data_IF_296651151428
#
_entry.id   IF_296651151428
#
_cell.length_a   1.000
_cell.length_b   1.000
_cell.length_c   1.000
_cell.angle_alpha   90.00
_cell.angle_beta   90.00
_cell.angle_gamma   90.00
#
_symmetry.space_group_name_H-M   'P 1'
#
loop_
_entity.id
_entity.type
_entity.pdbx_description
1 polymer ?
#
# COMPACT_ATOMS: atom_id res chain seq x y z
N UNK A 1 2.56 -26.65 -3.01
CA UNK A 1 2.64 -25.46 -2.31
C UNK A 1 1.20 -24.76 -2.55
N UNK A 2 0.24 -24.85 -1.49
CA UNK A 2 -1.03 -23.88 -1.27
C UNK A 2 -0.63 -22.80 -2.08
N UNK A 3 -1.34 -22.08 -2.73
CA UNK A 3 -1.31 -20.42 -2.76
C UNK A 3 -1.71 -19.49 -1.19
N UNK A 4 -1.10 -18.41 -0.81
CA UNK A 4 -0.51 -17.81 0.06
C UNK A 4 -1.98 -17.86 0.39
N UNK A 5 -2.33 -17.71 2.30
CA UNK A 5 -3.10 -17.42 2.70
C UNK A 5 -3.97 -15.64 2.79
N UNK A 6 -3.41 -14.99 1.51
CA UNK A 6 -4.24 -13.83 1.41
C UNK A 6 -5.41 -13.33 1.09
N UNK A 7 -5.31 -12.50 2.70
CA UNK A 7 -7.06 -11.93 2.46
C UNK A 7 -7.41 -11.10 1.02
N UNK A 8 -8.81 -11.66 0.09
CA UNK A 8 -8.96 -11.02 -0.57
C UNK A 8 -9.82 -9.56 -0.24
N UNK A 9 -9.93 -8.88 -0.66
CA UNK A 9 -10.87 -7.29 -0.30
C UNK A 9 -11.50 -6.78 -1.56
N UNK A 10 -12.87 -7.03 -1.33
CA UNK A 10 -13.17 -5.91 -2.08
C UNK A 10 -13.06 -4.41 -1.64
N UNK A 11 -13.75 -3.17 -2.80
CA UNK A 11 -13.05 -2.32 -2.57
C UNK A 11 -13.73 -1.28 -1.20
N UNK A 12 -14.81 -1.79 -1.10
CA UNK A 12 -15.61 -1.32 0.49
C UNK A 12 -14.47 -2.21 1.31
N UNK A 13 -14.61 -3.39 1.68
CA UNK A 13 -13.76 -3.49 2.69
C UNK A 13 -12.35 -3.38 2.77
N UNK A 14 -11.54 -2.86 1.81
CA UNK A 14 -10.42 -2.56 1.61
C UNK A 14 -10.68 -0.90 2.16
N UNK A 15 -11.08 -0.02 1.50
CA UNK A 15 -11.87 1.03 1.97
C UNK A 15 -12.26 1.31 3.67
N UNK A 16 -12.67 -0.06 4.50
CA UNK A 16 -12.68 0.09 5.91
C UNK A 16 -11.56 -0.06 6.51
N UNK A 17 -10.34 -0.30 6.07
CA UNK A 17 -9.21 -0.55 6.80
C UNK A 17 -8.51 0.79 6.35
N UNK A 18 -8.42 1.56 5.28
CA UNK A 18 -7.79 2.49 5.33
C UNK A 18 -7.79 3.80 6.27
N UNK A 19 -8.68 4.18 7.06
CA UNK A 19 -8.74 5.00 8.10
C UNK A 19 -7.83 4.32 9.44
N UNK A 20 -7.92 3.00 9.64
CA UNK A 20 -7.09 2.65 10.42
C UNK A 20 -5.43 2.48 9.94
N UNK A 21 -5.20 2.02 8.92
CA UNK A 21 -4.11 2.07 8.10
C UNK A 21 -2.95 3.30 7.74
N UNK A 22 -4.37 4.32 7.45
CA UNK A 22 -3.34 6.12 8.00
C UNK A 22 -3.30 6.41 9.25
N UNK A 23 -4.14 6.18 9.57
CA UNK A 23 -3.80 6.18 11.49
C UNK A 23 -2.10 5.82 11.97
N UNK A 24 -2.20 4.22 11.27
CA UNK A 24 -0.72 3.83 11.60
C UNK A 24 0.56 4.12 10.78
N UNK A 25 0.48 4.79 9.41
CA UNK A 25 1.06 5.53 8.71
C UNK A 25 1.63 7.02 9.26
N UNK A 26 0.25 7.21 9.76
CA UNK A 26 0.60 8.80 10.60
C UNK A 26 1.41 9.19 11.56
N UNK A 27 1.18 7.81 12.44
CA UNK A 27 1.84 7.40 13.67
C UNK A 27 3.44 7.08 13.57
N UNK A 28 3.54 6.48 12.40
CA UNK A 28 5.09 5.78 12.10
C UNK A 28 5.64 7.25 11.13
N UNK A 29 5.18 8.19 10.62
CA UNK A 29 5.50 9.66 9.72
C UNK A 29 6.60 10.56 11.11
N UNK A 30 5.39 10.38 11.93
CA UNK A 30 5.54 11.71 13.33
C UNK A 30 7.16 10.93 14.13
N UNK A 31 7.04 9.76 13.79
CA UNK A 31 8.12 8.97 14.28
C UNK A 31 9.57 8.84 13.76
N UNK A 32 9.44 9.14 12.69
CA UNK A 32 10.60 9.16 11.27
C UNK A 32 10.93 11.00 11.61
N UNK A 33 10.00 11.72 11.45
CA UNK A 33 9.92 13.02 11.72
C UNK A 33 10.48 13.62 12.89
N UNK A 34 10.39 12.85 13.97
CA UNK A 34 11.28 13.26 15.27
C UNK A 34 12.69 12.58 15.25
N UNK A 35 13.09 11.70 14.33
CA UNK A 35 14.27 11.09 14.52
C UNK A 35 14.87 12.01 13.08
N UNK A 36 14.16 12.94 12.55
CA UNK A 36 14.87 13.66 11.31
C UNK A 36 15.82 12.83 10.47
N UNK A 37 14.88 11.24 10.26
CA UNK A 37 15.09 10.25 9.15
C UNK A 37 14.41 11.12 8.16
N UNK A 38 15.44 11.39 6.76
CA UNK A 38 14.46 11.39 5.97
C UNK A 38 13.96 10.12 4.67
N UNK A 39 12.94 10.33 5.07
CA UNK A 39 11.85 9.52 4.19
C UNK A 39 12.20 9.90 2.80
N UNK A 40 12.49 9.44 2.00
CA UNK A 40 12.33 9.10 0.49
C UNK A 40 12.08 7.69 0.18
N UNK A 41 10.88 7.98 -0.72
CA UNK A 41 10.38 6.38 -1.06
C UNK A 41 10.66 5.17 -1.41
N UNK A 42 12.59 5.03 -0.52
CA UNK A 42 12.50 3.77 -0.88
C UNK A 42 13.33 3.16 0.63
N UNK A 43 13.87 2.15 1.08
CA UNK A 43 13.96 1.48 1.85
C UNK A 43 15.58 1.36 2.04
N UNK A 44 16.28 1.91 1.01
CA UNK A 44 18.16 1.46 1.03
C UNK A 44 18.58 2.43 1.56
N UNK A 45 18.19 3.48 1.53
CA UNK A 45 18.65 4.49 2.47
C UNK A 45 18.14 5.05 3.74
N UNK A 46 17.70 4.15 4.35
CA UNK A 46 17.07 4.40 5.45
C UNK A 46 18.38 3.83 6.70
N UNK A 47 18.34 4.83 7.82
CA UNK A 47 19.16 3.98 8.89
C UNK A 47 18.64 3.24 9.64
N UNK A 48 19.63 2.17 10.56
CA UNK A 48 18.63 1.20 11.35
C UNK A 48 17.50 1.31 12.11
N UNK A 49 17.20 2.94 12.67
CA UNK A 49 16.49 2.98 13.33
C UNK A 49 15.05 3.21 12.93
N UNK A 50 15.22 4.33 11.27
CA UNK A 50 14.16 4.35 10.64
C UNK A 50 13.70 3.15 9.78
N UNK A 51 14.60 2.23 9.39
CA UNK A 51 14.28 0.77 9.20
C UNK A 51 13.80 -0.27 10.29
N UNK A 52 13.87 -0.18 11.65
CA UNK A 52 12.77 -0.94 12.14
C UNK A 52 11.43 -0.35 12.58
N UNK A 53 11.14 1.07 12.20
CA UNK A 53 10.23 1.78 12.74
C UNK A 53 9.11 1.29 11.52
N UNK A 54 9.25 1.52 10.16
CA UNK A 54 9.09 1.24 8.95
C UNK A 54 8.66 -0.53 9.02
N UNK A 55 9.18 -1.48 9.33
CA UNK A 55 9.17 -2.93 9.70
C UNK A 55 8.41 -3.30 10.64
N UNK A 56 8.17 -2.10 11.63
CA UNK A 56 7.18 -2.22 12.68
C UNK A 56 5.76 -1.77 12.02
N UNK A 57 5.93 -0.97 11.25
CA UNK A 57 4.56 -0.70 10.41
C UNK A 57 3.97 -1.06 9.52
N UNK A 58 4.91 -2.20 8.84
CA UNK A 58 4.92 -3.04 8.08
C UNK A 58 4.42 -4.24 8.59
N UNK A 59 5.30 -5.08 9.28
CA UNK A 59 4.35 -5.97 9.97
C UNK A 59 2.83 -5.38 10.58
N UNK A 60 2.70 -4.28 11.44
CA UNK A 60 1.15 -3.63 11.49
C UNK A 60 -0.26 -4.08 10.51
N UNK A 61 0.32 -3.42 9.40
CA UNK A 61 -0.25 -3.41 7.94
C UNK A 61 -0.60 -4.81 7.51
N UNK A 62 0.29 -5.75 7.74
CA UNK A 62 0.08 -7.06 7.55
C UNK A 62 -0.84 -7.79 8.35
N UNK A 63 -0.96 -7.04 9.39
CA UNK A 63 -2.17 -8.15 10.17
C UNK A 63 -3.30 -7.49 10.29
N UNK A 64 -3.47 -6.33 9.36
CA UNK A 64 -4.63 -6.25 8.94
C UNK A 64 -5.54 -6.63 7.40
N UNK A 65 -4.19 -7.47 6.50
CA UNK A 65 -4.02 -8.21 5.60
C UNK A 65 -3.64 -6.90 4.25
N UNK A 66 -3.49 -5.75 5.21
CA UNK A 66 -2.62 -5.23 3.89
C UNK A 66 -1.23 -5.37 3.50
N UNK A 67 -1.08 -5.46 1.76
CA UNK A 67 0.40 -5.53 1.86
C UNK A 67 1.29 -4.37 1.85
N UNK A 68 2.16 -4.10 2.60
CA UNK A 68 3.25 -3.20 2.61
C UNK A 68 4.12 -3.01 1.54
N UNK A 69 4.18 -1.96 0.64
CA UNK A 69 5.32 -1.85 -0.57
C UNK A 69 5.69 -0.92 -0.35
N UNK A 70 6.89 -0.84 -0.78
CA UNK A 70 7.75 0.17 -0.49
C UNK A 70 7.96 0.70 1.02
N UNK A 71 8.07 2.04 0.99
CA UNK A 71 7.51 3.29 1.91
C UNK A 71 6.38 4.06 2.49
N UNK A 72 5.37 3.07 2.71
CA UNK A 72 4.11 3.59 3.63
C UNK A 72 3.29 3.77 2.19
N UNK A 73 3.10 2.82 1.28
CA UNK A 73 2.61 2.55 -0.04
C UNK A 73 1.92 0.96 0.36
N UNK A 74 0.29 0.74 0.39
CA UNK A 74 -0.10 -0.57 0.66
C UNK A 74 -0.95 -1.05 -0.32
N UNK A 75 -0.17 -2.60 -0.61
CA UNK A 75 -1.84 -3.07 -1.68
C UNK A 75 -2.53 -3.53 -0.85
N UNK A 76 -3.95 -3.93 -1.52
CA UNK A 76 -4.83 -4.92 -0.92
C UNK A 76 -5.30 -5.99 -2.18
N UNK A 77 -5.17 -6.92 -1.94
CA UNK A 77 -5.29 -7.83 -3.03
C UNK A 77 -6.96 -7.95 -3.30
N UNK A 78 -7.49 -7.54 -4.86
CA UNK A 78 -8.58 -7.80 -5.35
C UNK A 78 -9.32 -8.92 -5.63
N UNK A 79 -10.97 -9.11 -5.85
CA UNK A 79 -11.18 -10.58 -6.13
C UNK A 79 -10.87 -11.36 -7.83
N UNK A 80 -10.44 -10.00 -8.60
CA UNK A 80 -8.89 -10.40 -9.77
C UNK A 80 -7.63 -10.61 -9.02
N UNK A 81 -7.28 -11.84 -9.46
CA UNK A 81 -6.18 -12.72 -9.03
C UNK A 81 -4.50 -11.33 -9.76
N UNK A 82 -5.28 -10.91 -11.05
CA UNK A 82 -4.32 -10.34 -11.53
C UNK A 82 -3.98 -8.29 -10.57
N UNK A 83 -5.26 -8.43 -10.33
CA UNK A 83 -5.59 -6.66 -9.95
C UNK A 83 -5.47 -6.68 -8.11
N UNK A 84 -5.06 -5.14 -8.18
CA UNK A 84 -4.47 -4.68 -6.67
C UNK A 84 -5.39 -3.70 -6.44
N UNK A 85 -5.63 -3.01 -5.26
CA UNK A 85 -5.92 -2.04 -4.88
C UNK A 85 -4.96 -1.63 -3.95
N UNK A 86 -4.39 -0.17 -4.42
CA UNK A 86 -3.44 0.63 -4.09
C UNK A 86 -3.80 1.65 -3.26
N UNK A 87 -3.31 2.18 -2.36
CA UNK A 87 -3.59 2.85 -1.09
C UNK A 87 -2.03 3.41 -0.86
N UNK A 88 -1.99 4.84 -0.51
CA UNK A 88 -0.89 6.01 -0.83
C UNK A 88 -0.72 6.75 0.88
N UNK A 89 -0.11 7.32 1.63
CA UNK A 89 -0.87 8.46 2.22
C UNK A 89 -1.25 9.84 1.60
N UNK A 90 -1.95 10.68 2.49
CA UNK A 90 -3.00 11.69 1.97
C UNK A 90 -4.55 11.04 1.08
N UNK A 91 -4.24 9.71 0.78
CA UNK A 91 -5.77 9.21 -0.04
C UNK A 91 -6.81 8.90 1.26
N UNK A 92 -7.71 9.45 1.09
CA UNK A 92 -8.91 9.44 1.89
C UNK A 92 -9.63 8.08 1.98
N UNK A 93 -9.57 7.25 0.77
CA UNK A 93 -9.75 6.78 0.35
C UNK A 93 -9.18 5.72 -0.82
N UNK A 94 -9.04 4.38 -0.89
CA UNK A 94 -8.53 3.76 -2.45
C UNK A 94 -9.15 4.22 -3.01
N UNK A 95 -8.74 4.96 -4.08
CA UNK A 95 -9.13 5.67 -5.74
C UNK A 95 -8.31 4.79 -6.32
N UNK A 96 -6.56 4.05 -6.33
CA UNK A 96 -5.99 3.43 -7.57
C UNK A 96 -5.61 2.66 -7.17
N UNK A 97 -6.25 1.71 -8.84
CA UNK A 97 -5.47 -0.02 -9.01
C UNK A 97 -4.30 0.10 -9.98
N UNK A 98 -3.45 -1.40 -9.63
CA UNK A 98 -2.58 -1.45 -10.69
C UNK A 98 -3.03 -3.18 -10.65
N UNK A 99 -2.34 -3.57 -11.65
CA UNK A 99 -2.16 -4.79 -11.58
C UNK A 99 -0.76 -5.97 -11.12
N UNK A 100 -0.75 -6.60 -10.43
CA UNK A 100 0.33 -7.66 -9.98
C UNK A 100 2.13 -7.61 -10.72
N UNK A 101 1.36 -7.47 -12.01
CA UNK A 101 3.06 -7.00 -13.09
C UNK A 101 3.26 -5.24 -12.76
N UNK A 102 2.57 -4.99 -12.40
CA UNK A 102 3.27 -3.34 -12.67
C UNK A 102 3.26 -2.71 -11.19
N UNK A 103 3.82 -1.60 -11.39
CA UNK A 103 4.34 -1.01 -9.99
C UNK A 103 3.73 0.28 -9.51
N UNK A 104 3.73 1.13 -8.56
CA UNK A 104 2.86 1.70 -7.66
C UNK A 104 3.13 3.07 -8.62
N UNK A 105 3.99 3.42 -9.51
CA UNK A 105 4.38 4.33 -10.81
C UNK A 105 3.07 4.58 -11.77
N UNK A 106 2.35 2.89 -12.23
CA UNK A 106 1.69 2.36 -13.34
C UNK A 106 0.37 2.32 -12.79
N UNK A 107 -0.15 2.81 -11.34
CA UNK A 107 -1.68 3.03 -11.04
C UNK A 107 -2.62 3.66 -11.94
N UNK A 108 -3.50 3.39 -11.81
CA UNK A 108 -4.87 4.20 -12.34
C UNK A 108 -5.73 4.49 -11.73
N UNK A 109 -6.56 5.37 -12.04
CA UNK A 109 -7.55 5.32 -11.13
C UNK A 109 -8.90 4.08 -11.37
N UNK A 110 -9.39 4.19 -10.33
CA UNK A 110 -10.34 3.08 -9.92
C UNK A 110 -11.63 3.52 -11.04
N UNK A 111 -11.72 5.38 -10.86
CA UNK A 111 -12.59 5.81 -11.78
C UNK A 111 -12.72 5.70 -13.09
N UNK A 112 -11.55 5.45 -13.54
CA UNK A 112 -10.96 5.08 -15.10
C UNK A 112 -11.88 4.07 -15.58
N UNK A 113 -12.88 4.16 -16.53
CA UNK A 113 -13.51 2.95 -17.10
C UNK A 113 -12.42 1.89 -18.12
N UNK A 114 -12.76 0.89 -17.52
CA UNK A 114 -11.95 -0.66 -18.04
C UNK A 114 -11.41 -0.62 -19.58
N UNK A 115 -12.47 0.38 -20.32
CA UNK A 115 -11.96 0.35 -22.06
C UNK A 115 -11.10 0.54 -22.12
N UNK A 116 -10.37 1.27 -21.31
CA UNK A 116 -8.81 1.51 -21.69
C UNK A 116 -7.39 0.88 -20.91
N UNK A 117 -7.81 -0.16 -20.06
CA UNK A 117 -6.97 -0.63 -19.06
C UNK A 117 -6.88 -1.60 -19.61
N UNK A 118 -5.71 -3.22 -19.62
CA UNK A 118 -4.41 -2.33 -19.34
C UNK A 118 -4.25 -1.71 -20.89
N UNK A 119 -3.59 -0.15 -21.06
CA UNK A 119 -3.40 0.12 -22.07
C UNK A 119 -2.70 -0.28 -23.02
N UNK A 120 -2.97 -0.78 -24.13
CA UNK A 120 -2.17 -1.43 -24.99
C UNK A 120 -1.19 -0.45 -25.22
N UNK A 121 0.05 -0.54 -24.64
CA UNK A 121 1.36 -0.61 -25.28
C UNK A 121 1.27 0.24 -27.09
#
# INVERSE_FOLDING_TARGET
MPFSDFRVFTIEEANALVPKIARLTERTQRRLDALGAPVDGDKDGLDDAARRIIETWARSVLVHGGQPKGVFTVDFRAPDPNLLWCWAPGERAICHRHFTWESFRDRVSISQRDDFWPGRN
#
